data_IF_952504392478
#
_entry.id   IF_952504392478
#
_cell.length_a   1.000
_cell.length_b   1.000
_cell.length_c   1.000
_cell.angle_alpha   90.00
_cell.angle_beta   90.00
_cell.angle_gamma   90.00
#
_symmetry.space_group_name_H-M   'P 1'
#
loop_
_entity.id
_entity.type
_entity.pdbx_description
1 polymer ?
#
# COMPACT_ATOMS: atom_id res chain seq x y z
N UNK A 1 -29.50 -32.92 21.39
CA UNK A 1 -28.53 -33.15 20.99
C UNK A 1 -28.72 -34.18 19.15
N UNK A 2 -28.35 -32.71 18.66
CA UNK A 2 -28.26 -33.01 17.18
C UNK A 2 -27.03 -32.66 16.48
N UNK A 3 -26.67 -33.81 15.63
CA UNK A 3 -25.25 -34.26 14.80
C UNK A 3 -24.22 -32.82 14.45
N UNK A 4 -24.88 -31.82 14.46
CA UNK A 4 -24.04 -30.77 13.60
C UNK A 4 -22.87 -30.07 14.66
N UNK A 5 -23.29 -29.98 16.22
CA UNK A 5 -22.44 -29.55 16.89
C UNK A 5 -21.16 -29.50 17.33
N UNK A 6 -20.34 -31.25 16.45
CA UNK A 6 -19.26 -31.91 16.64
C UNK A 6 -18.01 -31.74 15.76
N UNK A 7 -18.55 -30.89 14.64
CA UNK A 7 -17.54 -31.03 13.44
C UNK A 7 -16.28 -29.92 14.24
N UNK A 8 -16.39 -28.91 14.33
CA UNK A 8 -15.63 -27.83 14.51
C UNK A 8 -14.19 -28.16 15.84
N UNK A 9 -14.33 -29.32 15.95
CA UNK A 9 -13.28 -30.05 16.98
C UNK A 9 -12.60 -30.82 16.40
N UNK A 10 -12.09 -31.27 15.34
CA UNK A 10 -10.89 -31.71 14.58
C UNK A 10 -10.26 -30.72 13.94
N UNK A 11 -8.89 -30.65 13.96
CA UNK A 11 -8.10 -29.97 13.71
C UNK A 11 -7.95 -29.90 12.29
N UNK A 12 -9.26 -29.70 11.33
CA UNK A 12 -8.84 -30.04 9.63
C UNK A 12 -8.05 -28.71 9.03
N UNK A 13 -7.22 -28.86 8.50
CA UNK A 13 -5.93 -28.25 7.46
C UNK A 13 -7.69 -27.82 6.83
N UNK A 14 -7.40 -26.10 6.45
CA UNK A 14 -8.22 -26.23 5.27
C UNK A 14 -8.12 -26.70 3.65
N UNK A 15 -8.16 -27.69 3.37
CA UNK A 15 -8.07 -28.37 2.72
C UNK A 15 -9.63 -28.46 1.33
N UNK A 16 -10.53 -28.08 2.29
CA UNK A 16 -11.63 -28.41 1.28
C UNK A 16 -12.82 -26.82 0.59
N UNK A 17 -11.95 -25.69 1.31
CA UNK A 17 -13.10 -24.44 1.26
C UNK A 17 -12.93 -24.64 -0.47
N UNK A 18 -14.23 -24.62 -1.14
CA UNK A 18 -13.89 -24.62 -2.18
C UNK A 18 -13.71 -23.18 -2.87
N UNK A 19 -13.14 -22.22 -1.96
CA UNK A 19 -12.52 -20.73 -2.47
C UNK A 19 -11.03 -20.83 -1.86
N UNK A 20 -10.62 -21.73 -2.32
CA UNK A 20 -8.57 -21.87 -1.84
C UNK A 20 -8.24 -20.94 -2.18
N UNK A 21 -8.48 -19.83 -2.98
CA UNK A 21 -7.81 -18.32 -3.83
C UNK A 21 -8.21 -17.40 -2.64
N UNK A 22 -8.90 -17.39 -1.91
CA UNK A 22 -9.93 -16.10 -1.21
C UNK A 22 -8.76 -15.93 -0.08
N UNK A 23 -8.48 -17.48 0.63
CA UNK A 23 -8.59 -17.27 2.15
C UNK A 23 -6.87 -17.03 2.23
N UNK A 24 -5.91 -17.40 0.98
CA UNK A 24 -4.40 -17.27 1.42
C UNK A 24 -4.10 -16.14 1.35
N UNK A 25 -4.89 -14.69 0.87
CA UNK A 25 -4.05 -13.15 1.04
C UNK A 25 -4.76 -12.39 2.02
N UNK A 26 -5.29 -13.09 3.13
CA UNK A 26 -6.20 -12.31 4.31
C UNK A 26 -5.64 -12.72 5.46
N UNK A 27 -4.92 -13.96 5.48
CA UNK A 27 -4.67 -14.74 6.97
C UNK A 27 -6.48 -14.60 7.86
N UNK A 28 -7.27 -14.18 7.30
CA UNK A 28 -8.50 -14.50 8.03
C UNK A 28 -9.51 -15.36 7.05
N UNK A 29 -10.30 -16.35 7.98
CA UNK A 29 -11.11 -16.93 7.43
C UNK A 29 -12.82 -16.53 7.51
N UNK A 30 -13.12 -15.62 6.27
CA UNK A 30 -14.38 -14.98 6.17
C UNK A 30 -15.38 -16.13 6.54
N UNK A 31 -15.41 -17.36 6.85
CA UNK A 31 -16.48 -18.46 6.98
C UNK A 31 -16.55 -18.80 8.52
N UNK A 32 -15.69 -18.19 9.21
CA UNK A 32 -15.60 -18.25 10.90
C UNK A 32 -16.39 -16.82 11.25
N UNK A 33 -17.15 -17.13 11.92
CA UNK A 33 -18.37 -15.53 12.67
C UNK A 33 -17.27 -14.36 13.60
N UNK A 34 -16.24 -15.48 14.21
CA UNK A 34 -15.39 -14.47 15.08
C UNK A 34 -14.50 -13.66 14.60
N UNK A 35 -14.11 -14.27 12.77
CA UNK A 35 -13.13 -13.40 11.44
C UNK A 35 -14.03 -12.41 11.17
N UNK A 36 -15.69 -12.34 10.76
CA UNK A 36 -16.16 -11.57 10.46
C UNK A 36 -16.56 -10.28 11.64
N UNK A 37 -16.42 -10.71 12.51
CA UNK A 37 -16.79 -9.57 13.56
C UNK A 37 -15.69 -8.77 14.06
N UNK A 38 -14.70 -9.75 14.17
CA UNK A 38 -13.26 -8.57 13.93
C UNK A 38 -13.07 -7.47 13.01
N UNK A 39 -13.34 -8.18 11.86
CA UNK A 39 -13.39 -7.46 10.33
C UNK A 39 -14.08 -6.50 10.80
N UNK A 40 -15.63 -6.60 10.90
CA UNK A 40 -16.60 -5.46 11.48
C UNK A 40 -16.07 -4.51 12.26
N UNK A 41 -15.46 -4.76 13.51
CA UNK A 41 -15.03 -3.86 14.61
C UNK A 41 -13.67 -3.30 13.97
N UNK A 42 -12.75 -3.69 13.24
CA UNK A 42 -11.62 -2.82 12.53
C UNK A 42 -12.39 -1.66 11.48
N UNK A 43 -13.25 -2.11 10.49
CA UNK A 43 -13.46 -1.56 9.49
C UNK A 43 -14.49 0.01 10.50
N UNK A 44 -15.15 -0.59 11.51
CA UNK A 44 -15.59 0.86 12.06
C UNK A 44 -14.80 1.50 12.96
N UNK A 45 -13.39 1.40 13.45
CA UNK A 45 -12.24 2.30 13.62
C UNK A 45 -11.94 2.75 12.74
N UNK A 46 -11.79 2.24 11.58
CA UNK A 46 -10.62 2.88 10.40
C UNK A 46 -11.93 3.85 9.60
N UNK A 47 -13.09 3.88 9.84
CA UNK A 47 -14.41 4.68 9.38
C UNK A 47 -14.06 5.96 10.54
N UNK A 48 -14.30 5.68 11.71
CA UNK A 48 -13.97 6.72 12.69
C UNK A 48 -12.57 7.70 12.91
N UNK A 49 -11.25 6.63 12.34
CA UNK A 49 -9.93 7.56 12.19
C UNK A 49 -9.93 8.49 11.10
N UNK A 50 -10.67 8.25 10.09
CA UNK A 50 -10.86 8.92 8.74
C UNK A 50 -12.21 9.57 9.19
N UNK A 51 -13.07 9.81 9.59
CA UNK A 51 -14.24 10.71 10.15
C UNK A 51 -13.13 11.90 10.51
N UNK A 52 -12.87 11.60 11.56
CA UNK A 52 -11.84 12.42 12.60
C UNK A 52 -10.82 12.65 12.60
N UNK A 53 -10.49 12.62 11.24
CA UNK A 53 -8.91 12.28 11.09
C UNK A 53 -7.72 13.86 11.61
N UNK A 54 -8.53 14.90 11.99
CA UNK A 54 -8.26 16.35 12.08
C UNK A 54 -7.78 16.29 13.72
N UNK A 55 -8.87 15.51 14.21
CA UNK A 55 -8.93 15.87 15.59
C UNK A 55 -8.12 14.98 16.13
N UNK A 56 -7.50 15.51 17.82
CA UNK A 56 -6.70 14.75 18.39
C UNK A 56 -7.46 13.28 19.23
N UNK A 57 -6.97 12.21 18.43
CA UNK A 57 -7.54 11.01 18.51
C UNK A 57 -6.89 9.83 20.11
N UNK A 58 -7.41 9.42 20.72
CA UNK A 58 -6.90 8.87 21.62
C UNK A 58 -7.20 7.47 21.27
N UNK A 59 -6.28 6.35 21.79
CA UNK A 59 -6.98 4.76 21.29
C UNK A 59 -7.90 4.12 22.05
N UNK A 60 -8.05 4.97 23.01
CA UNK A 60 -9.52 4.55 23.87
C UNK A 60 -10.38 4.87 23.10
N UNK A 61 -10.33 5.87 22.36
CA UNK A 61 -11.48 6.64 21.85
C UNK A 61 -11.62 6.02 20.43
N UNK A 62 -11.43 5.44 19.41
CA UNK A 62 -10.77 4.75 18.53
C UNK A 62 -11.17 2.80 18.80
N UNK A 63 -10.62 2.40 19.75
CA UNK A 63 -11.43 1.30 20.55
C UNK A 63 -12.92 0.98 21.11
N UNK A 64 -13.43 2.43 21.61
CA UNK A 64 -14.88 2.46 21.47
C UNK A 64 -15.55 2.64 20.64
N UNK A 65 -14.97 3.35 19.59
CA UNK A 65 -15.57 3.18 18.48
C UNK A 65 -15.76 1.72 17.18
N UNK A 66 -14.82 0.72 17.79
CA UNK A 66 -14.75 -0.62 17.27
C UNK A 66 -15.38 -1.80 18.54
N UNK A 67 -15.96 -0.82 19.17
CA UNK A 67 -17.08 -1.74 20.03
C UNK A 67 -15.67 -2.51 20.83
N UNK A 68 -14.53 -2.18 21.23
CA UNK A 68 -13.59 -3.02 22.13
C UNK A 68 -12.44 -2.68 23.25
N UNK A 69 -12.52 -3.63 24.35
CA UNK A 69 -11.35 -2.45 25.17
C UNK A 69 -10.10 -2.51 24.01
N UNK A 70 -9.57 -0.90 24.60
CA UNK A 70 -8.21 -0.51 24.22
C UNK A 70 -7.18 -2.07 23.75
N UNK A 71 -6.94 -2.77 24.58
CA UNK A 71 -5.73 -3.71 24.64
C UNK A 71 -6.55 -4.93 23.72
N UNK A 72 -7.73 -5.35 23.58
CA UNK A 72 -7.91 -5.99 22.95
C UNK A 72 -7.96 -5.83 21.46
N UNK A 73 -8.69 -4.55 21.24
CA UNK A 73 -8.77 -3.72 20.10
C UNK A 73 -6.86 -3.55 19.24
N UNK A 74 -5.93 -3.28 19.96
CA UNK A 74 -4.80 -2.79 19.58
C UNK A 74 -4.42 -4.32 18.78
N UNK A 75 -4.91 -5.52 19.29
CA UNK A 75 -4.50 -6.86 18.96
C UNK A 75 -4.83 -7.76 17.67
N UNK A 76 -6.42 -6.92 18.04
CA UNK A 76 -7.43 -7.48 16.59
C UNK A 76 -7.41 -6.23 15.65
N UNK A 77 -6.63 -5.23 15.73
CA UNK A 77 -6.31 -4.22 14.80
C UNK A 77 -5.22 -4.75 13.97
N UNK A 78 -4.35 -5.02 14.49
CA UNK A 78 -2.96 -5.48 13.92
C UNK A 78 -3.30 -6.90 13.31
N UNK A 79 -4.02 -8.06 14.09
CA UNK A 79 -3.64 -9.20 13.58
C UNK A 79 -5.02 -8.74 12.24
N UNK A 80 -5.63 -7.79 12.08
CA UNK A 80 -6.80 -7.73 10.59
C UNK A 80 -5.89 -6.71 9.51
N UNK A 81 -5.13 -5.75 9.79
CA UNK A 81 -4.97 -4.87 9.05
C UNK A 81 -3.00 -5.20 9.22
N UNK A 82 -2.50 -5.77 9.77
CA UNK A 82 -0.94 -5.49 9.59
C UNK A 82 -0.26 -4.72 10.09
N UNK A 83 -0.63 -3.77 11.16
CA UNK A 83 0.18 -2.74 11.03
C UNK A 83 -1.08 -2.25 12.61
N UNK A 84 -0.19 -1.49 13.17
CA UNK A 84 -0.85 -0.60 14.64
C UNK A 84 -1.83 0.54 14.18
N UNK A 85 -2.85 0.66 15.18
CA UNK A 85 -3.72 2.06 14.89
C UNK A 85 -2.89 3.05 14.99
N UNK A 86 -2.19 3.41 15.41
CA UNK A 86 -1.56 4.75 15.36
C UNK A 86 -0.72 4.86 14.18
N UNK A 87 -0.05 3.74 13.63
CA UNK A 87 0.73 3.82 12.23
C UNK A 87 -0.34 4.14 11.01
N UNK A 88 -1.65 2.98 11.10
CA UNK A 88 -2.75 3.39 10.44
C UNK A 88 -3.30 4.95 10.41
N UNK A 89 -3.49 5.36 11.44
CA UNK A 89 -3.75 7.12 11.40
C UNK A 89 -2.62 7.94 10.95
N UNK A 90 -1.22 7.58 10.87
CA UNK A 90 -0.41 8.66 10.87
C UNK A 90 0.01 8.05 9.29
N UNK A 91 -0.53 6.94 8.53
CA UNK A 91 -0.86 6.64 7.03
C UNK A 91 -2.05 7.95 6.29
N UNK A 92 -3.01 7.50 7.37
CA UNK A 92 -4.43 7.80 6.56
C UNK A 92 -4.05 9.92 6.66
N UNK A 93 -3.22 10.35 8.09
CA UNK A 93 -3.12 11.63 7.46
C UNK A 93 -2.08 12.32 6.59
N UNK A 94 -0.96 11.42 6.72
CA UNK A 94 -0.18 12.16 5.39
C UNK A 94 -0.49 11.60 3.87
N UNK A 95 -1.57 10.84 3.65
CA UNK A 95 -2.17 10.55 2.76
C UNK A 95 -3.00 11.80 2.21
N UNK A 96 -3.89 12.18 3.39
CA UNK A 96 -4.04 13.63 3.60
C UNK A 96 -3.32 14.53 3.24
N UNK A 97 -2.57 14.65 3.74
CA UNK A 97 -1.14 15.44 3.59
C UNK A 97 -1.15 15.75 1.99
N UNK A 98 -0.56 14.54 2.00
CA UNK A 98 0.24 14.77 0.03
C UNK A 98 -1.54 15.17 -0.85
N UNK A 99 -2.42 14.55 -0.52
CA UNK A 99 -3.60 15.63 -1.05
C UNK A 99 -3.66 17.05 -1.58
N UNK A 100 -3.83 17.19 0.00
CA UNK A 100 -4.22 18.80 -0.18
C UNK A 100 -2.72 19.86 -0.18
N UNK A 101 -1.54 19.18 -0.56
CA UNK A 101 -0.39 19.70 -1.12
C UNK A 101 -0.71 19.52 -2.39
N UNK A 102 -0.79 18.97 -3.38
CA UNK A 102 -1.26 18.84 -4.34
C UNK A 102 -2.07 19.42 -4.82
N UNK A 103 -3.91 18.86 -4.61
CA UNK A 103 -4.75 19.37 -4.91
C UNK A 103 -5.80 21.13 -4.25
N UNK A 104 -4.61 21.60 -3.31
CA UNK A 104 -4.82 23.22 -2.81
C UNK A 104 -4.18 23.71 -2.83
N UNK A 105 -4.30 25.39 -2.47
CA UNK A 105 -3.53 26.43 -2.35
C UNK A 105 -3.25 26.63 -0.82
N UNK A 106 -3.50 25.91 0.12
CA UNK A 106 -3.40 25.85 1.39
C UNK A 106 -1.74 25.40 1.91
N UNK A 107 -0.98 26.52 2.91
CA UNK A 107 0.20 26.86 3.13
C UNK A 107 0.33 25.42 3.94
N UNK A 108 1.34 25.30 4.03
CA UNK A 108 2.31 23.58 4.92
C UNK A 108 1.69 23.73 6.08
N UNK A 109 1.06 25.02 6.78
CA UNK A 109 1.09 25.14 8.13
C UNK A 109 -0.56 25.00 7.87
N UNK A 110 -1.52 25.15 7.51
CA UNK A 110 -2.80 24.69 7.28
C UNK A 110 -2.99 23.62 7.05
N UNK A 111 -1.86 23.02 6.02
CA UNK A 111 -2.33 21.30 5.90
C UNK A 111 -1.70 20.07 7.26
N UNK A 112 -1.04 21.10 7.87
CA UNK A 112 -0.42 20.17 9.41
C UNK A 112 -1.42 20.50 10.01
N UNK A 113 -2.73 21.30 10.10
CA UNK A 113 -3.63 21.85 11.17
C UNK A 113 -4.50 21.23 10.75
N UNK A 114 -5.18 21.13 9.42
CA UNK A 114 -5.79 20.07 8.64
C UNK A 114 -6.02 18.47 8.76
N UNK A 115 -4.62 18.12 8.86
CA UNK A 115 -4.14 16.59 8.84
C UNK A 115 -4.17 16.35 10.70
N UNK A 116 -4.83 17.01 11.22
CA UNK A 116 -4.75 16.80 13.02
C UNK A 116 -3.11 17.31 13.54
N UNK A 117 -2.30 17.39 12.89
CA UNK A 117 -1.23 17.92 13.55
C UNK A 117 -0.84 19.09 14.97
N UNK A 118 -0.91 19.04 16.13
CA UNK A 118 -0.79 20.62 16.39
C UNK A 118 0.88 21.12 16.30
N UNK A 119 1.80 20.46 15.75
CA UNK A 119 2.91 20.55 15.72
C UNK A 119 3.91 21.18 14.21
N UNK A 120 3.95 21.56 13.60
CA UNK A 120 4.55 21.86 12.25
C UNK A 120 6.00 21.43 12.48
N UNK A 121 6.93 20.94 13.03
CA UNK A 121 8.03 20.41 13.33
C UNK A 121 7.95 19.06 13.46
N UNK A 122 6.45 18.54 14.20
CA UNK A 122 6.51 17.11 13.98
C UNK A 122 6.39 16.41 12.86
N UNK A 123 4.73 17.51 11.89
CA UNK A 123 4.40 17.21 11.01
C UNK A 123 5.29 17.24 10.04
N UNK A 124 6.15 17.97 9.51
CA UNK A 124 7.56 18.29 8.43
C UNK A 124 8.28 16.68 9.14
N UNK A 125 8.56 16.86 10.13
CA UNK A 125 9.79 15.23 10.29
C UNK A 125 8.58 14.33 9.74
N UNK A 126 8.04 13.77 10.12
CA UNK A 126 6.71 13.03 9.56
C UNK A 126 6.41 12.97 8.08
N UNK A 127 6.63 13.74 7.39
CA UNK A 127 6.11 13.73 5.93
C UNK A 127 7.80 13.69 5.62
N UNK A 128 8.75 14.49 5.62
CA UNK A 128 9.63 13.99 4.82
C UNK A 128 10.72 12.81 5.03
N UNK A 129 10.42 11.90 6.56
CA UNK A 129 10.33 10.67 6.41
C UNK A 129 9.63 9.22 5.57
N UNK A 130 8.61 10.19 5.81
CA UNK A 130 7.84 8.56 4.96
C UNK A 130 7.77 9.14 3.37
N UNK A 131 7.91 10.79 2.73
CA UNK A 131 7.83 11.09 1.27
C UNK A 131 9.28 11.15 0.54
N UNK A 132 10.46 10.69 1.89
CA UNK A 132 11.64 11.36 1.48
C UNK A 132 11.65 12.87 1.22
N UNK A 133 10.99 13.38 1.32
CA UNK A 133 11.04 15.50 0.92
C UNK A 133 10.28 16.29 1.65
N UNK A 134 10.49 17.35 1.93
CA UNK A 134 9.62 18.35 2.69
C UNK A 134 8.73 18.26 1.50
N UNK A 135 7.26 18.78 2.76
CA UNK A 135 6.17 19.38 2.34
C UNK A 135 6.25 20.47 0.82
N UNK A 136 6.83 21.37 0.70
CA UNK A 136 7.13 22.06 0.21
C UNK A 136 7.66 21.79 -0.97
N UNK A 137 8.99 21.31 -1.05
CA UNK A 137 9.34 20.30 -2.11
C UNK A 137 8.62 19.51 -2.66
N UNK A 138 7.71 18.63 -1.96
CA UNK A 138 6.95 17.60 -2.60
C UNK A 138 5.57 18.45 -3.99
N UNK A 139 5.62 19.58 -3.42
CA UNK A 139 4.17 20.34 -3.98
C UNK A 139 5.18 21.18 -5.16
N UNK A 140 6.09 21.36 -5.26
CA UNK A 140 6.98 22.02 -6.39
C UNK A 140 7.39 20.56 -7.60
N UNK A 141 7.58 19.27 -6.30
CA UNK A 141 7.50 17.98 -7.66
C UNK A 141 6.55 17.71 -7.94
N UNK A 142 5.45 17.97 -7.53
CA UNK A 142 3.76 17.43 -8.26
C UNK A 142 3.67 18.97 -9.24
N UNK A 143 4.08 19.83 -9.54
CA UNK A 143 3.70 20.92 -10.59
C UNK A 143 4.88 20.66 -11.26
N UNK A 144 5.75 19.59 -11.31
CA UNK A 144 6.46 19.49 -12.47
C UNK A 144 6.30 18.14 -12.98
N UNK A 145 6.10 17.40 -12.06
CA UNK A 145 6.00 15.78 -12.63
C UNK A 145 4.68 15.52 -12.78
N UNK A 146 3.58 16.07 -12.04
CA UNK A 146 2.21 15.70 -11.99
C UNK A 146 1.87 14.49 -12.77
N UNK A 147 1.69 15.93 -14.12
CA UNK A 147 0.78 15.17 -15.65
C UNK A 147 1.63 13.95 -16.53
N UNK A 148 2.71 13.65 -15.30
CA UNK A 148 3.71 12.46 -16.23
C UNK A 148 2.52 11.17 -16.12
N UNK A 149 2.33 10.25 -17.01
CA UNK A 149 1.63 9.16 -16.55
C UNK A 149 2.30 8.31 -16.29
N UNK A 150 2.09 7.41 -15.80
CA UNK A 150 2.51 5.98 -14.60
C UNK A 150 3.06 4.59 -15.49
N UNK A 151 2.20 4.65 -16.99
CA UNK A 151 3.13 4.59 -17.43
C UNK A 151 4.42 4.80 -18.49
N UNK A 152 4.47 5.93 -18.63
CA UNK A 152 6.06 6.64 -18.80
C UNK A 152 7.29 6.16 -18.16
N UNK A 153 6.79 5.43 -16.94
CA UNK A 153 7.76 5.32 -15.72
C UNK A 153 7.95 3.86 -16.05
N UNK A 154 7.42 3.49 -16.98
CA UNK A 154 7.67 1.71 -17.16
C UNK A 154 8.94 1.85 -18.01
N UNK A 155 9.88 0.37 -17.45
CA UNK A 155 11.33 0.73 -18.30
C UNK A 155 11.18 -0.97 -19.29
N UNK A 156 11.19 -0.78 -20.30
CA UNK A 156 10.96 -1.75 -21.21
C UNK A 156 12.16 -2.06 -21.40
N UNK A 157 13.47 -1.83 -21.46
CA UNK A 157 14.65 -1.76 -21.22
C UNK A 157 15.26 -2.15 -20.07
N UNK A 158 15.05 -2.69 -19.05
CA UNK A 158 15.33 -2.99 -17.46
C UNK A 158 14.73 -4.86 -17.87
N UNK A 159 13.84 -4.86 -18.86
CA UNK A 159 14.07 -6.22 -19.05
C UNK A 159 15.08 -7.21 -20.03
N UNK A 160 15.87 -6.36 -20.54
CA UNK A 160 17.06 -6.38 -21.42
C UNK A 160 18.26 -6.54 -21.39
N UNK A 161 18.56 -5.72 -20.29
CA UNK A 161 20.19 -5.13 -19.90
C UNK A 161 20.05 -5.47 -17.91
N UNK A 162 19.66 -6.12 -17.68
CA UNK A 162 19.90 -6.13 -16.14
C UNK A 162 20.03 -7.70 -16.15
N UNK A 163 21.51 -7.81 -14.84
CA UNK A 163 21.84 -9.01 -14.23
C UNK A 163 20.41 -9.53 -13.58
N UNK A 164 20.33 -10.87 -13.61
CA UNK A 164 19.17 -11.83 -13.19
C UNK A 164 18.72 -11.05 -11.71
N UNK A 165 17.44 -10.63 -12.27
CA UNK A 165 16.75 -10.68 -10.58
C UNK A 165 15.60 -11.07 -10.73
N UNK A 166 14.56 -10.90 -9.48
CA UNK A 166 13.71 -11.93 -9.75
C UNK A 166 12.78 -11.34 -10.60
N UNK A 167 11.95 -12.57 -11.37
CA UNK A 167 10.86 -12.08 -12.56
C UNK A 167 9.50 -13.11 -12.26
N UNK A 168 8.16 -12.12 -12.34
CA UNK A 168 7.10 -12.23 -11.95
C UNK A 168 6.20 -11.25 -12.67
N UNK A 169 5.18 -11.53 -12.51
CA UNK A 169 3.62 -10.38 -12.91
C UNK A 169 3.05 -10.09 -11.37
N UNK A 170 2.65 -8.66 -11.83
CA UNK A 170 1.16 -8.44 -11.21
C UNK A 170 0.05 -8.63 -11.99
N UNK A 171 -1.01 -9.58 -11.37
CA UNK A 171 -1.88 -9.99 -12.63
C UNK A 171 -3.25 -8.85 -11.99
N UNK A 172 -4.04 -9.29 -12.64
CA UNK A 172 -5.55 -8.03 -12.91
C UNK A 172 -5.68 -6.55 -12.96
N UNK A 173 -5.88 -6.18 -11.83
CA UNK A 173 -5.99 -4.44 -11.93
C UNK A 173 -7.25 -3.98 -13.12
N UNK A 174 -7.12 -2.96 -13.05
CA UNK A 174 -8.36 -1.84 -14.02
C UNK A 174 -8.29 -2.81 -15.85
N UNK A 175 -9.59 -3.08 -15.90
CA UNK A 175 -9.96 -2.96 -17.56
C UNK A 175 -9.23 -4.11 -17.96
N UNK A 176 -8.71 -4.99 -17.32
CA UNK A 176 -8.35 -6.26 -18.03
C UNK A 176 -6.23 -6.31 -18.35
N UNK A 177 -6.22 -4.59 -18.16
CA UNK A 177 -4.96 -4.30 -18.52
C UNK A 177 -4.22 -2.61 -17.87
N UNK A 178 -3.08 -2.51 -17.08
CA UNK A 178 -2.99 -1.19 -16.36
C UNK A 178 -1.97 -1.53 -16.13
N UNK A 179 -1.42 -0.16 -14.89
CA UNK A 179 0.01 0.15 -14.62
C UNK A 179 0.29 -0.51 -13.08
N UNK A 180 1.55 -1.14 -12.64
CA UNK A 180 1.69 -1.30 -11.38
C UNK A 180 2.15 -0.75 -10.51
N UNK A 181 2.31 0.02 -9.71
CA UNK A 181 3.73 0.35 -8.65
C UNK A 181 3.61 -0.68 -7.79
N UNK A 182 4.78 -1.64 -8.28
CA UNK A 182 5.37 -2.70 -6.87
C UNK A 182 6.34 -2.13 -6.42
N UNK A 183 6.40 -2.68 -5.39
CA UNK A 183 6.94 -2.00 -4.13
C UNK A 183 7.42 -3.58 -3.07
N UNK A 184 9.06 -3.40 -3.02
CA UNK A 184 9.38 -5.04 -2.28
C UNK A 184 9.94 -4.66 -0.35
N UNK A 185 9.52 -5.17 0.18
CA UNK A 185 9.76 -5.01 1.81
C UNK A 185 10.71 -5.92 2.42
N UNK A 186 11.51 -6.13 3.41
CA UNK A 186 11.81 -6.89 4.25
C UNK A 186 11.06 -7.70 5.20
N UNK A 187 10.33 -6.73 5.63
CA UNK A 187 8.61 -7.42 6.61
C UNK A 187 7.48 -7.67 6.02
N UNK A 188 6.98 -8.44 6.35
CA UNK A 188 5.75 -8.79 6.12
C UNK A 188 4.51 -7.35 6.28
N UNK A 189 4.53 -6.60 7.58
CA UNK A 189 4.71 -5.22 7.68
C UNK A 189 5.28 -4.10 6.78
N UNK A 190 4.51 -3.63 5.67
CA UNK A 190 5.40 -2.41 5.54
C UNK A 190 5.83 -1.56 6.49
N UNK A 191 6.37 -1.76 7.06
CA UNK A 191 7.04 -0.67 7.80
C UNK A 191 7.72 0.61 7.36
N UNK A 192 8.25 0.85 6.33
CA UNK A 192 9.32 1.58 6.17
C UNK A 192 9.16 1.87 4.55
N UNK A 193 10.03 3.00 3.82
CA UNK A 193 10.41 2.97 2.97
C UNK A 193 10.46 1.92 1.80
N UNK A 194 10.16 1.27 1.02
CA UNK A 194 10.28 0.18 0.85
C UNK A 194 11.51 -0.03 -0.25
N UNK A 195 12.63 -0.87 -0.15
CA UNK A 195 14.05 -1.23 -0.38
C UNK A 195 13.92 -1.04 -1.60
N UNK A 196 13.14 -1.30 -2.76
CA UNK A 196 12.99 -1.14 -4.07
C UNK A 196 11.87 -1.41 -4.82
N UNK A 197 11.60 -0.51 -5.55
CA UNK A 197 10.30 -0.40 -6.62
C UNK A 197 10.13 -0.35 -7.86
N UNK A 198 9.53 -0.80 -8.82
CA UNK A 198 9.11 -0.58 -9.62
C UNK A 198 7.92 -0.35 -10.23
N UNK A 199 7.72 0.45 -11.62
CA UNK A 199 6.48 0.43 -12.10
C UNK A 199 6.22 -0.85 -13.37
N UNK A 200 5.79 -1.31 -13.47
CA UNK A 200 5.46 -2.68 -14.41
C UNK A 200 4.17 -2.67 -15.10
N UNK A 201 3.93 -3.28 -15.91
CA UNK A 201 2.41 -3.54 -16.59
C UNK A 201 2.10 -4.53 -16.12
N UNK A 202 0.38 -4.29 -16.10
CA UNK A 202 0.10 -5.33 -15.35
C UNK A 202 -0.45 -6.53 -16.41
N UNK A 203 -0.68 -8.13 -15.69
CA UNK A 203 -0.74 -9.22 -16.61
C UNK A 203 0.82 -9.40 -18.35
N UNK A 204 1.97 -8.97 -17.60
CA UNK A 204 3.28 -9.21 -18.23
C UNK A 204 3.62 -9.80 -17.35
N UNK A 205 4.76 -10.60 -17.37
CA UNK A 205 5.97 -10.86 -17.07
C UNK A 205 6.93 -9.84 -17.40
N UNK A 206 7.23 -9.11 -15.93
CA UNK A 206 8.97 -8.39 -15.78
C UNK A 206 9.50 -8.39 -14.79
N UNK A 207 10.90 -7.84 -15.44
CA UNK A 207 12.05 -8.36 -14.42
C UNK A 207 12.51 -6.99 -13.24
N UNK A 208 12.22 -7.62 -12.06
CA UNK A 208 12.48 -6.55 -11.71
C UNK A 208 14.05 -6.69 -11.40
N UNK A 209 14.50 -4.88 -10.84
CA UNK A 209 16.20 -4.91 -10.42
C UNK A 209 16.77 -5.70 -9.77
N UNK A 210 18.20 -6.35 -9.91
CA UNK A 210 18.59 -7.37 -8.99
C UNK A 210 18.37 -6.96 -7.52
N UNK A 211 18.23 -8.17 -6.29
CA UNK A 211 18.27 -7.35 -5.05
C UNK A 211 20.02 -8.67 -4.63
N UNK A 212 19.97 -8.11 -3.73
CA UNK A 212 20.66 -8.88 -2.76
C UNK A 212 19.99 -10.11 -1.97
N UNK A 213 21.02 -11.03 -1.43
CA UNK A 213 20.32 -12.20 -1.19
C UNK A 213 19.57 -11.98 0.06
N UNK A 214 18.71 -12.78 0.52
CA UNK A 214 17.03 -12.46 1.82
C UNK A 214 15.74 -12.79 0.80
N UNK A 215 14.95 -12.36 1.89
CA UNK A 215 13.48 -12.73 1.77
C UNK A 215 12.82 -11.46 1.61
N UNK A 216 11.89 -11.34 0.70
CA UNK A 216 11.27 -9.68 0.32
C UNK A 216 9.72 -10.17 0.14
N UNK A 217 8.90 -9.37 0.66
CA UNK A 217 7.47 -9.20 0.86
C UNK A 217 7.31 -8.33 -0.31
N UNK A 218 6.33 -8.41 -1.30
CA UNK A 218 5.65 -7.63 -2.53
C UNK A 218 4.57 -7.12 -1.81
N UNK A 219 4.24 -5.76 -2.29
CA UNK A 219 2.96 -5.48 -2.49
C UNK A 219 3.21 -4.83 -3.85
N UNK A 220 1.49 -4.24 -4.54
CA UNK A 220 1.33 -3.83 -5.45
C UNK A 220 0.32 -2.56 -4.96
N UNK A 221 0.60 -1.11 -5.98
CA UNK A 221 -0.72 -0.30 -6.36
C UNK A 221 -0.78 -0.57 -7.57
N UNK A 222 -1.99 -0.91 -8.44
CA UNK A 222 -2.45 -0.97 -9.31
C UNK A 222 -3.72 0.43 -9.83
N UNK A 223 -2.68 0.82 -11.01
CA UNK A 223 -3.58 2.40 -11.87
C UNK A 223 -3.72 2.02 -13.40
N UNK A 224 -4.21 2.75 -13.71
CA UNK A 224 -5.31 2.71 -14.89
C UNK A 224 -3.84 3.35 -16.16
N UNK A 225 -3.72 2.74 -16.97
CA UNK A 225 -2.33 3.52 -17.82
C UNK A 225 -2.52 5.33 -18.38
N UNK A 226 -3.80 5.52 -18.04
CA UNK A 226 -3.49 6.95 -18.36
C UNK A 226 -3.71 7.70 -16.93
N UNK A 227 -3.50 6.98 -15.77
CA UNK A 227 -3.20 7.74 -14.18
C UNK A 227 -2.36 8.45 -14.23
N UNK A 228 -1.96 9.99 -13.84
CA UNK A 228 -0.76 10.06 -13.76
C UNK A 228 -0.12 10.75 -12.29
N UNK A 229 0.80 10.60 -12.28
CA UNK A 229 1.60 11.08 -10.97
C UNK A 229 0.80 12.09 -9.91
N UNK A 230 -0.17 12.82 -9.85
CA UNK A 230 -0.88 13.65 -9.16
C UNK A 230 -2.00 12.88 -8.74
N UNK A 231 -2.66 12.00 -9.87
CA UNK A 231 -3.68 10.82 -9.43
C UNK A 231 -2.79 9.73 -8.66
N UNK A 232 -1.88 9.60 -8.84
CA UNK A 232 -1.44 8.02 -7.99
C UNK A 232 -0.63 8.85 -6.89
N UNK A 233 -0.43 9.78 -6.48
CA UNK A 233 0.53 10.48 -5.34
C UNK A 233 -0.57 11.37 -4.44
N UNK A 234 -1.59 12.01 -4.96
CA UNK A 234 -1.91 13.17 -5.06
C UNK A 234 -3.94 12.99 -3.92
N UNK A 235 -4.37 12.09 -3.93
CA UNK A 235 -5.58 11.79 -3.30
C UNK A 235 -6.32 10.89 -2.52
N UNK A 236 -6.92 11.17 -1.44
CA UNK A 236 -7.86 10.83 -0.53
C UNK A 236 -8.48 9.89 -0.40
N UNK A 237 -7.23 8.59 -0.52
CA UNK A 237 -7.79 7.47 0.21
C UNK A 237 -8.82 6.60 -1.01
N UNK A 238 -9.19 7.16 -2.12
CA UNK A 238 -10.02 6.58 -2.88
C UNK A 238 -9.87 6.09 -4.27
N UNK A 239 -8.13 6.49 -4.61
CA UNK A 239 -7.52 6.08 -6.00
C UNK A 239 -6.41 5.26 -6.42
N UNK A 240 -6.52 4.77 -5.10
CA UNK A 240 -5.46 3.43 -5.74
C UNK A 240 -7.08 2.56 -6.16
N UNK A 241 -6.80 1.93 -7.61
CA UNK A 241 -8.04 1.21 -8.10
C UNK A 241 -7.93 -0.03 -7.38
N UNK A 242 -7.00 -0.75 -7.35
CA UNK A 242 -6.29 -1.96 -7.20
C UNK A 242 -5.35 -1.81 -5.96
N UNK A 243 -5.14 -2.94 -5.06
CA UNK A 243 -3.52 -3.29 -3.97
C UNK A 243 -3.89 -4.98 -4.36
N UNK A 244 -2.43 -5.21 -4.13
CA UNK A 244 -2.16 -6.74 -3.92
C UNK A 244 -0.97 -6.66 -3.04
N UNK A 245 -0.98 -7.84 -2.54
CA UNK A 245 0.06 -8.48 -1.66
C UNK A 245 0.60 -9.57 -2.34
N UNK A 246 1.81 -10.31 -2.28
CA UNK A 246 2.51 -11.55 -2.48
C UNK A 246 2.45 -12.41 -1.65
N UNK A 247 1.91 -13.47 -1.73
CA UNK A 247 1.51 -14.64 -0.97
C UNK A 247 2.75 -15.16 -0.26
N UNK A 248 3.57 -15.54 -0.87
CA UNK A 248 5.04 -15.88 -0.69
C UNK A 248 5.78 -15.04 -0.67
N UNK A 249 7.04 -14.97 -0.11
CA UNK A 249 8.03 -13.93 -0.13
C UNK A 249 9.00 -14.19 -1.39
N UNK A 250 9.56 -13.23 -2.38
CA UNK A 250 10.29 -13.50 -2.79
C UNK A 250 12.00 -13.95 -2.36
N UNK A 251 12.15 -15.33 -2.18
CA UNK A 251 13.32 -15.75 -1.87
C UNK A 251 14.86 -15.24 -3.02
N UNK A 252 16.08 -14.66 -2.51
CA UNK A 252 16.68 -14.70 -3.52
C UNK A 252 18.36 -15.21 -2.97
N UNK A 253 18.60 -15.99 -3.70
CA UNK A 253 20.15 -16.57 -2.92
C UNK A 253 21.10 -16.67 -4.23
N UNK A 254 22.30 -16.57 -4.17
CA UNK A 254 23.06 -16.19 -4.93
C UNK A 254 22.93 -15.28 -6.23
N UNK A 255 22.31 -14.65 -5.74
CA UNK A 255 21.90 -13.06 -6.95
C UNK A 255 20.27 -14.45 -7.47
N UNK A 256 19.92 -15.41 -7.25
CA UNK A 256 19.15 -16.01 -8.37
C UNK A 256 17.67 -16.29 -7.64
N UNK A 257 16.63 -15.88 -8.23
CA UNK A 257 15.29 -16.42 -7.34
C UNK A 257 14.72 -17.90 -8.01
N UNK A 258 14.01 -19.11 -7.56
CA UNK A 258 13.89 -20.04 -7.16
C UNK A 258 12.17 -20.11 -8.06
N UNK A 259 11.80 -19.05 -8.07
CA UNK A 259 10.11 -19.22 -8.27
C UNK A 259 10.04 -17.58 -8.97
N UNK A 260 8.83 -17.95 -9.98
CA UNK A 260 8.64 -16.40 -10.33
C UNK A 260 7.30 -16.31 -9.13
N UNK A 261 7.60 -14.61 -9.00
CA UNK A 261 6.79 -13.94 -7.72
C UNK A 261 5.42 -13.75 -8.56
N UNK A 262 4.36 -13.67 -7.74
CA UNK A 262 2.87 -13.52 -8.39
C UNK A 262 2.17 -12.68 -7.32
N UNK A 263 1.62 -11.81 -7.75
CA UNK A 263 1.19 -10.32 -6.91
C UNK A 263 -0.50 -10.07 -7.86
N UNK A 264 -1.36 -10.66 -6.88
CA UNK A 264 -3.01 -10.62 -8.07
C UNK A 264 -3.25 -9.15 -7.15
N UNK A 265 -3.59 -8.68 -7.63
CA UNK A 265 -4.56 -7.06 -7.39
C UNK A 265 -6.16 -7.45 -7.29
N UNK A 266 -6.61 -6.93 -6.31
CA UNK A 266 -7.83 -6.80 -5.55
C UNK A 266 -8.64 -5.18 -5.68
N UNK A 267 -9.51 -5.05 -5.27
CA UNK A 267 -9.77 -3.86 -4.76
C UNK A 267 -9.82 -3.18 -3.64
N UNK A 268 -9.27 -2.30 -3.09
CA UNK A 268 -8.99 -1.83 -1.79
C UNK A 268 -10.32 -2.19 -0.88
N UNK A 269 -9.49 -2.80 0.12
CA UNK A 269 -10.72 -2.06 1.60
C UNK A 269 -10.39 -1.18 1.93
N UNK A 270 -11.47 -0.64 3.12
CA UNK A 270 -11.38 0.58 3.70
C UNK A 270 -10.01 0.53 4.97
N UNK A 271 -10.21 -1.21 5.16
CA UNK A 271 -8.92 -1.80 6.17
C UNK A 271 -7.35 -2.06 5.63
N UNK A 272 -7.14 -1.26 4.23
CA UNK A 272 -6.08 -1.88 3.53
C UNK A 272 -5.28 -0.46 4.06
N UNK A 273 -4.01 -0.49 4.83
CA UNK A 273 -3.31 0.77 5.10
C UNK A 273 -2.89 1.86 3.61
N UNK A 274 -2.98 2.79 3.98
CA UNK A 274 -2.16 3.48 2.64
C UNK A 274 -0.40 3.23 2.82
N UNK A 275 -0.49 2.85 1.54
CA UNK A 275 0.98 2.68 1.43
C UNK A 275 1.83 4.30 1.00
N UNK A 276 3.16 3.65 1.38
CA UNK A 276 4.24 4.88 1.27
C UNK A 276 4.96 4.60 -0.04
N UNK A 277 4.59 4.76 -0.71
CA UNK A 277 5.34 4.65 -2.07
C UNK A 277 5.32 6.05 -2.85
N UNK A 278 5.51 7.07 -2.20
CA UNK A 278 5.89 8.52 -2.77
C UNK A 278 7.55 8.46 -3.12
N UNK A 279 7.93 8.60 -1.95
CA UNK A 279 9.33 8.74 -2.43
C UNK A 279 10.09 8.01 -3.65
N UNK A 280 9.57 6.67 -4.02
CA UNK A 280 9.89 5.64 -4.81
C UNK A 280 9.36 6.09 -6.26
N UNK A 281 7.59 6.24 -6.45
CA UNK A 281 7.43 6.87 -7.33
C UNK A 281 7.97 8.01 -7.98
N UNK A 282 8.47 9.49 -7.06
CA UNK A 282 8.80 10.71 -7.39
C UNK A 282 10.99 10.45 -7.93
N UNK A 283 10.78 9.54 -7.63
CA UNK A 283 12.84 9.39 -7.50
C UNK A 283 12.56 8.46 -8.82
N UNK A 284 11.34 8.12 -8.93
CA UNK A 284 11.45 7.11 -10.74
C UNK A 284 11.38 8.00 -12.00
N UNK A 285 10.51 9.02 -12.03
CA UNK A 285 10.62 10.26 -12.51
C UNK A 285 11.58 11.28 -12.47
N UNK A 286 12.10 11.30 -11.42
CA UNK A 286 13.13 12.18 -11.45
C UNK A 286 14.04 11.88 -11.81
N UNK A 287 14.58 10.32 -12.41
CA UNK A 287 15.52 9.87 -13.00
C UNK A 287 15.02 9.96 -14.19
N UNK A 288 14.44 9.62 -14.68
CA UNK A 288 13.30 9.74 -15.90
C UNK A 288 13.62 11.14 -16.35
N UNK A 289 13.59 12.18 -15.97
CA UNK A 289 13.51 13.43 -16.62
C UNK A 289 14.23 13.69 -17.64
N UNK A 290 14.93 13.59 -18.16
CA UNK A 290 16.15 13.91 -18.91
C UNK A 290 15.01 12.81 -20.74
N UNK A 291 14.59 12.03 -20.34
CA UNK A 291 14.02 11.33 -21.34
C UNK A 291 12.68 11.51 -21.87
N UNK A 292 12.18 12.14 -20.52
CA UNK A 292 10.32 12.53 -20.77
C UNK A 292 10.52 13.91 -20.86
N UNK A 293 11.26 14.67 -21.29
CA UNK A 293 11.39 15.67 -21.67
C UNK A 293 11.83 15.91 -23.41
N UNK A 294 12.76 14.88 -23.51
CA UNK A 294 12.59 14.31 -25.31
C UNK A 294 11.96 13.50 -26.08
N UNK A 295 10.55 13.22 -25.49
CA UNK A 295 9.58 12.74 -26.15
C UNK A 295 8.05 14.32 -26.51
N UNK A 296 8.68 15.11 -25.63
CA UNK A 296 7.81 16.09 -26.03
C UNK A 296 7.85 17.01 -27.20
N UNK A 297 9.01 17.21 -27.90
CA UNK A 297 8.90 17.62 -29.13
C UNK A 297 8.73 17.48 -30.34
#
# INVERSE_FOLDING_TARGET
MTTADQAWRQGGNCMDCAQFMTCSTLGVCLGNPTDAARLDSVTRAVEYMTEYLSEPQRLSDIAQAALLSPFHFHRVFRHVTSTTPARFLTALRMAQARNLLVNSNLSVTEVCMAVGYSSLGTFISQFTRLTGMSPRRFRSAMSVFGQVRLSELTDPAADRHCAPGPVGAVTGGPSGGGCAVLALYRSEEPDDVPLTYGVLETNRLSRIRPLADGAYHAVALGFDKTSTLSDVLGDNGRQVEFVGTGGAPIVVRGGRTFRTFQVALRRPRPIDPPLQLTSSVLALAQRRRPQLLATGS
#
